data_IF_715686143686
#
_entry.id   IF_715686143686
#
_cell.length_a   1.000
_cell.length_b   1.000
_cell.length_c   1.000
_cell.angle_alpha   90.00
_cell.angle_beta   90.00
_cell.angle_gamma   90.00
#
_symmetry.space_group_name_H-M   'P 1'
#
loop_
_entity.id
_entity.type
_entity.pdbx_description
1 polymer ?
#
# COMPACT_ATOMS: atom_id res chain seq x y z
N UNK A 1 -5.20 -5.37 -14.98
CA UNK A 1 -5.18 -4.55 -13.87
C UNK A 1 -6.66 -4.69 -13.51
N UNK A 2 -6.77 -5.09 -12.12
CA UNK A 2 -8.38 -4.87 -11.45
C UNK A 2 -8.29 -3.60 -10.54
N UNK A 3 -9.40 -2.72 -10.14
CA UNK A 3 -9.52 -1.53 -9.22
C UNK A 3 -10.96 -0.97 -9.68
N UNK A 4 -11.56 -0.68 -8.26
CA UNK A 4 -12.40 0.50 -8.43
C UNK A 4 -12.08 1.26 -8.83
N UNK A 5 -10.93 1.99 -8.69
CA UNK A 5 -11.07 3.72 -9.78
C UNK A 5 -9.21 3.16 -9.79
N UNK A 6 -8.90 3.20 -11.53
CA UNK A 6 -7.95 3.21 -11.98
C UNK A 6 -7.60 4.85 -12.71
N UNK A 7 -6.09 5.44 -12.35
CA UNK A 7 -5.40 6.55 -13.23
C UNK A 7 -4.41 5.22 -14.26
N UNK A 8 -4.49 5.71 -15.15
CA UNK A 8 -3.09 4.72 -16.03
C UNK A 8 -3.06 5.73 -17.42
N UNK A 9 -1.51 5.56 -17.38
CA UNK A 9 -1.08 5.85 -18.87
C UNK A 9 0.21 5.22 -18.88
N UNK A 10 0.72 4.70 -20.21
CA UNK A 10 1.75 4.48 -20.46
C UNK A 10 3.02 5.42 -21.38
N UNK A 11 2.30 6.70 -21.45
CA UNK A 11 2.93 7.59 -22.44
C UNK A 11 3.37 8.61 -21.16
N UNK A 12 4.29 9.32 -20.74
CA UNK A 12 5.06 10.09 -19.97
C UNK A 12 4.45 11.58 -20.71
N UNK A 13 4.01 11.78 -22.06
CA UNK A 13 3.88 13.30 -22.83
C UNK A 13 2.15 13.67 -22.67
N UNK A 14 1.39 12.13 -22.41
CA UNK A 14 0.23 12.26 -22.05
C UNK A 14 -0.33 11.70 -20.77
N UNK A 15 0.11 12.52 -19.19
CA UNK A 15 -0.25 11.77 -18.26
C UNK A 15 -1.81 11.46 -18.18
N UNK A 16 -1.91 10.51 -16.80
CA UNK A 16 -3.43 10.36 -16.41
C UNK A 16 -3.45 11.01 -15.11
N UNK A 17 -4.66 12.13 -14.90
CA UNK A 17 -4.46 12.83 -13.78
C UNK A 17 -5.96 12.64 -13.08
N UNK A 18 -6.13 11.66 -11.77
CA UNK A 18 -7.41 12.01 -11.43
C UNK A 18 -7.60 12.42 -10.03
N UNK A 19 -8.29 13.48 -9.02
CA UNK A 19 -8.52 13.63 -8.24
C UNK A 19 -10.29 13.43 -7.79
N UNK A 20 -10.13 12.97 -6.42
CA UNK A 20 -10.92 11.69 -5.39
C UNK A 20 -11.74 13.19 -4.02
N UNK A 21 -12.69 13.67 -3.99
CA UNK A 21 -12.83 14.14 -2.75
C UNK A 21 -14.05 13.58 -2.26
N UNK A 22 -13.84 13.05 -1.04
CA UNK A 22 -14.94 12.46 -0.26
C UNK A 22 -15.26 11.20 -0.64
N UNK A 23 -16.16 10.41 -0.74
CA UNK A 23 -16.88 9.25 -1.27
C UNK A 23 -16.34 7.89 -0.78
N UNK A 24 -16.90 6.83 -1.42
CA UNK A 24 -16.87 5.52 -1.31
C UNK A 24 -16.35 4.92 -2.26
N UNK A 25 -15.25 3.68 -2.29
CA UNK A 25 -14.85 2.84 -3.41
C UNK A 25 -14.79 1.63 -3.10
N UNK A 26 -15.86 0.52 -3.19
CA UNK A 26 -15.70 -0.54 -2.74
C UNK A 26 -15.40 -1.79 -4.03
N UNK A 27 -14.45 -2.79 -3.57
CA UNK A 27 -14.09 -3.47 -4.84
C UNK A 27 -14.38 -5.53 -3.64
N UNK A 28 -14.62 -6.32 -4.35
CA UNK A 28 -14.92 -7.45 -4.09
C UNK A 28 -14.37 -8.46 -4.92
N UNK A 29 -14.25 -8.30 -6.08
CA UNK A 29 -13.34 -9.50 -6.64
C UNK A 29 -11.80 -9.37 -6.30
N UNK A 30 -11.90 -10.78 -6.57
CA UNK A 30 -10.40 -11.47 -6.19
C UNK A 30 -9.25 -10.61 -7.42
N UNK A 31 -8.17 -9.98 -6.40
CA UNK A 31 -7.31 -9.28 -7.07
C UNK A 31 -7.77 -7.90 -7.45
N UNK A 32 -8.67 -7.53 -7.29
CA UNK A 32 -9.21 -6.19 -7.79
C UNK A 32 -8.67 -4.99 -6.48
N UNK A 33 -8.27 -3.94 -6.51
CA UNK A 33 -7.49 -2.89 -5.51
C UNK A 33 -8.51 -2.23 -5.42
N UNK A 34 -8.54 -1.15 -4.70
CA UNK A 34 -9.70 -0.31 -4.41
C UNK A 34 -8.81 0.78 -5.82
N UNK A 35 -8.43 1.81 -4.96
CA UNK A 35 -7.72 2.63 -5.60
C UNK A 35 -6.21 2.33 -6.28
N UNK A 36 -6.12 2.63 -7.67
CA UNK A 36 -4.41 2.55 -8.61
C UNK A 36 -4.13 3.66 -9.29
N UNK A 37 -3.07 4.23 -9.00
CA UNK A 37 -1.92 4.88 -10.29
C UNK A 37 -0.95 3.68 -10.83
N UNK A 38 -1.51 3.04 -12.29
CA UNK A 38 -0.24 2.94 -13.10
C UNK A 38 0.91 4.01 -14.14
N UNK A 39 1.90 3.74 -14.07
CA UNK A 39 2.53 4.40 -15.08
C UNK A 39 2.32 5.53 -14.81
N UNK A 40 2.85 6.43 -16.01
CA UNK A 40 2.66 7.84 -16.00
C UNK A 40 1.14 8.69 -15.44
N UNK A 41 1.03 8.44 -14.13
CA UNK A 41 -0.34 8.98 -13.82
C UNK A 41 -0.26 9.06 -12.30
N UNK A 42 -1.36 9.94 -12.17
CA UNK A 42 -1.21 10.74 -10.50
C UNK A 42 -2.50 10.69 -10.48
N UNK A 43 -2.89 10.17 -8.84
CA UNK A 43 -3.98 10.13 -8.20
C UNK A 43 -3.88 10.92 -7.21
N UNK A 44 -4.98 12.13 -6.98
CA UNK A 44 -5.15 12.48 -5.43
C UNK A 44 -6.11 12.68 -4.92
N UNK A 45 -6.48 11.72 -3.70
CA UNK A 45 -7.61 11.29 -2.71
C UNK A 45 -7.73 11.63 -1.14
N UNK A 46 -8.32 12.32 -1.38
CA UNK A 46 -9.23 13.11 -0.03
C UNK A 46 -10.01 12.56 0.46
N UNK A 47 -10.38 12.87 1.80
CA UNK A 47 -11.18 12.36 2.56
C UNK A 47 -12.26 11.35 2.71
N UNK A 48 -11.68 10.07 1.85
CA UNK A 48 -12.23 8.92 1.12
C UNK A 48 -12.39 7.86 2.08
N UNK A 49 -13.08 6.87 1.68
CA UNK A 49 -13.63 5.88 2.27
C UNK A 49 -12.62 4.88 1.12
N UNK A 50 -11.86 4.14 1.39
CA UNK A 50 -11.66 2.31 0.46
C UNK A 50 -11.75 0.79 1.35
N UNK A 51 -12.64 0.52 0.92
CA UNK A 51 -12.72 -0.94 1.00
C UNK A 51 -12.82 -2.07 -0.58
N UNK A 52 -11.77 -3.12 -0.06
CA UNK A 52 -11.34 -3.94 -0.62
C UNK A 52 -11.84 -5.51 0.33
N UNK A 53 -12.74 -6.12 -0.35
CA UNK A 53 -12.59 -7.37 0.47
C UNK A 53 -12.55 -8.87 -0.56
N UNK A 54 -11.55 -8.79 -1.56
CA UNK A 54 -11.82 -9.92 -2.57
C UNK A 54 -10.14 -10.39 -1.88
N UNK A 55 -10.55 -11.93 -2.19
CA UNK A 55 -9.24 -12.56 -1.30
C UNK A 55 -7.80 -12.98 -1.80
N UNK A 56 -7.55 -12.13 -2.45
CA UNK A 56 -5.82 -11.71 -2.28
C UNK A 56 -5.61 -11.21 -3.36
N UNK A 57 -4.67 -10.32 -3.03
CA UNK A 57 -4.16 -9.34 -3.82
C UNK A 57 -4.66 -7.96 -4.16
N UNK A 58 -5.94 -8.15 -3.21
CA UNK A 58 -6.81 -6.72 -3.09
C UNK A 58 -6.37 -5.89 -2.65
N UNK A 59 -5.61 -5.00 -3.01
CA UNK A 59 -4.72 -3.79 -2.63
C UNK A 59 -5.58 -3.12 -1.85
N UNK A 60 -5.58 -1.92 -1.15
CA UNK A 60 -6.17 -0.80 -0.73
C UNK A 60 -6.48 -0.02 -1.61
N UNK A 61 -5.07 1.37 -1.47
CA UNK A 61 -4.79 2.35 -2.29
C UNK A 61 -3.04 1.74 -2.74
N UNK A 62 -2.76 1.83 -4.06
CA UNK A 62 -1.71 1.68 -4.86
C UNK A 62 -1.44 1.79 -5.77
N UNK A 63 -0.18 2.08 -5.79
CA UNK A 63 1.12 2.73 -7.42
C UNK A 63 1.67 1.12 -7.96
N UNK A 64 2.19 1.51 -8.98
CA UNK A 64 3.34 0.27 -9.93
C UNK A 64 3.83 0.95 -11.04
N UNK A 65 4.51 0.65 -11.81
CA UNK A 65 5.25 1.14 -12.79
C UNK A 65 5.36 2.81 -12.82
N UNK A 66 5.49 3.18 -12.22
CA UNK A 66 5.35 5.17 -11.48
C UNK A 66 4.81 5.32 -11.70
N UNK A 67 3.67 4.80 -10.96
CA UNK A 67 2.73 5.54 -10.75
C UNK A 67 2.37 6.79 -9.31
N UNK A 68 1.60 7.82 -8.97
CA UNK A 68 2.42 8.64 -8.11
C UNK A 68 0.51 9.12 -7.62
N UNK A 69 0.51 8.34 -5.99
CA UNK A 69 -0.34 8.71 -5.29
C UNK A 69 -0.14 9.43 -4.00
N UNK A 70 -1.21 10.44 -3.95
CA UNK A 70 -1.56 11.93 -2.35
C UNK A 70 -2.62 11.03 -2.21
N UNK A 71 -2.76 10.83 -0.69
CA UNK A 71 -3.64 10.66 -0.16
C UNK A 71 -3.61 11.32 1.28
N UNK A 72 -4.91 12.01 1.48
CA UNK A 72 -4.82 12.96 2.67
C UNK A 72 -6.60 12.28 3.15
N UNK A 73 -6.01 12.00 4.78
CA UNK A 73 -7.03 12.23 5.53
C UNK A 73 -7.84 10.91 5.37
N UNK A 74 -7.77 10.16 4.53
CA UNK A 74 -8.65 8.71 4.09
C UNK A 74 -8.68 7.52 5.21
N UNK A 75 -9.37 6.86 4.94
CA UNK A 75 -10.14 5.17 5.81
C UNK A 75 -9.82 4.48 4.82
N UNK A 76 -8.81 3.31 4.76
CA UNK A 76 -8.50 2.20 3.86
C UNK A 76 -8.66 0.96 4.60
N UNK A 77 -9.49 -0.21 4.25
CA UNK A 77 -10.12 -1.10 4.73
C UNK A 77 -9.80 -2.14 3.70
N UNK A 78 -9.07 -3.25 4.12
CA UNK A 78 -8.61 -4.24 3.34
C UNK A 78 -9.15 -5.74 4.18
N UNK A 79 -9.68 -6.76 3.54
CA UNK A 79 -10.13 -8.11 4.26
C UNK A 79 -8.99 -9.14 3.94
N UNK A 80 -8.75 -8.96 2.33
CA UNK A 80 -8.23 -10.28 1.67
C UNK A 80 -6.70 -10.61 2.25
N UNK A 81 -6.00 -11.75 1.97
CA UNK A 81 -4.76 -12.22 2.03
C UNK A 81 -4.25 -11.57 1.00
N UNK A 82 -2.34 -11.14 1.51
CA UNK A 82 -2.11 -10.91 0.55
C UNK A 82 -2.54 -9.43 -0.11
N UNK A 83 -3.10 -8.93 0.41
CA UNK A 83 -3.84 -7.46 0.64
C UNK A 83 -3.75 -6.24 1.44
N UNK A 84 -2.68 -5.93 1.65
CA UNK A 84 -1.46 -4.68 2.22
C UNK A 84 -2.64 -3.45 1.98
N UNK A 85 -3.23 -2.41 2.75
CA UNK A 85 -4.13 -1.30 2.85
C UNK A 85 -3.45 -0.06 1.99
N UNK A 86 -2.26 -0.28 1.87
CA UNK A 86 -1.08 0.69 1.32
C UNK A 86 -0.32 -0.34 0.47
N UNK A 87 -0.13 -0.08 -0.44
CA UNK A 87 0.12 -1.18 -1.60
C UNK A 87 1.35 -0.67 -2.64
N UNK A 88 2.91 -0.86 -3.11
CA UNK A 88 3.08 -0.77 -4.15
C UNK A 88 3.60 -2.42 -4.59
N UNK A 89 3.96 -1.91 -5.87
CA UNK A 89 4.29 -2.88 -7.04
C UNK A 89 5.22 -3.03 -7.79
N UNK A 90 5.80 -3.76 -8.76
CA UNK A 90 6.62 -3.49 -9.48
C UNK A 90 6.54 -2.50 -10.54
N UNK A 91 7.98 -1.84 -11.02
CA UNK A 91 8.09 -0.47 -11.30
C UNK A 91 8.22 0.19 -10.86
N UNK A 92 7.88 0.78 -9.22
CA UNK A 92 7.92 1.20 -8.27
C UNK A 92 6.96 2.27 -8.23
N UNK A 93 6.76 4.02 -7.97
CA UNK A 93 6.53 5.07 -8.06
C UNK A 93 6.33 5.64 -6.34
N UNK A 94 5.42 7.18 -6.47
CA UNK A 94 5.62 7.34 -5.23
C UNK A 94 4.07 7.64 -5.14
N UNK A 95 4.48 7.28 -3.23
CA UNK A 95 3.27 7.58 -2.57
C UNK A 95 3.74 8.59 -1.41
N UNK A 96 2.45 9.28 -1.45
CA UNK A 96 2.29 10.15 -0.05
C UNK A 96 1.38 10.51 0.77
N UNK A 97 1.53 10.41 2.04
CA UNK A 97 -0.28 9.80 2.79
C UNK A 97 0.39 10.83 3.99
N UNK A 98 -0.96 11.42 4.46
CA UNK A 98 -0.98 12.63 5.44
C UNK A 98 -2.20 12.65 6.11
N UNK A 99 -2.37 12.15 7.30
CA UNK A 99 -3.64 11.43 7.63
C UNK A 99 -4.56 10.19 7.64
N UNK A 100 -5.56 9.80 8.27
CA UNK A 100 -6.58 8.45 7.78
C UNK A 100 -5.82 7.44 8.94
N UNK A 101 -6.59 6.50 8.52
CA UNK A 101 -6.52 5.15 8.75
C UNK A 101 -6.52 4.34 7.47
N UNK A 102 -5.40 3.16 7.90
CA UNK A 102 -5.09 2.08 6.74
C UNK A 102 -4.96 0.58 7.83
N UNK A 103 -5.86 -0.12 7.46
CA UNK A 103 -6.29 -1.28 8.08
C UNK A 103 -6.04 -2.29 7.15
N UNK A 104 -5.56 -3.42 7.37
CA UNK A 104 -5.00 -4.34 6.73
C UNK A 104 -5.21 -5.90 7.67
N UNK A 105 -6.94 -6.55 7.38
CA UNK A 105 -8.00 -7.65 8.14
C UNK A 105 -7.11 -9.27 7.75
N UNK A 106 -6.86 -8.87 6.64
CA UNK A 106 -6.33 -10.17 5.70
C UNK A 106 -6.12 -11.19 6.90
N UNK A 107 -6.74 -12.75 6.91
CA UNK A 107 -6.35 -13.56 7.87
C UNK A 107 -5.34 -15.39 7.21
N UNK A 108 -5.47 -15.28 5.84
CA UNK A 108 -5.01 -16.16 5.42
C UNK A 108 -3.50 -16.03 5.19
N UNK A 109 -2.97 -17.21 5.73
CA UNK A 109 -1.46 -17.78 6.42
C UNK A 109 -0.87 -16.53 7.30
N UNK A 110 0.48 -15.87 6.97
CA UNK A 110 0.77 -14.94 7.20
C UNK A 110 -0.14 -12.99 6.73
N UNK A 111 -0.84 -12.73 7.14
CA UNK A 111 -1.36 -11.73 6.77
C UNK A 111 -0.95 -10.44 5.77
N UNK A 112 -2.03 -9.41 4.89
CA UNK A 112 -0.96 -8.73 4.69
C UNK A 112 -0.61 -7.60 5.56
N UNK A 113 0.44 -6.82 5.48
CA UNK A 113 0.94 -6.12 6.31
C UNK A 113 0.07 -4.39 5.63
N UNK A 114 -0.05 -4.04 7.04
CA UNK A 114 -0.57 -2.68 6.71
C UNK A 114 -0.06 -1.78 5.49
N UNK A 115 1.01 -1.82 5.37
CA UNK A 115 1.96 -1.26 4.16
C UNK A 115 2.81 -1.97 3.80
N UNK A 116 2.55 -2.46 2.43
CA UNK A 116 3.81 -3.21 1.47
C UNK A 116 4.26 -2.25 1.04
N UNK A 117 5.73 -2.13 0.93
CA UNK A 117 6.35 -1.04 -0.39
C UNK A 117 7.24 -1.25 -0.80
N UNK A 118 7.63 -1.18 -2.40
CA UNK A 118 8.21 -1.41 -3.29
C UNK A 118 8.42 -0.27 -3.45
N UNK A 119 8.26 1.22 -3.35
CA UNK A 119 8.39 1.94 -4.13
C UNK A 119 8.53 3.16 -2.87
N UNK A 120 8.79 4.44 -3.78
CA UNK A 120 9.20 5.76 -2.51
C UNK A 120 7.68 5.87 -1.91
N UNK A 121 8.10 5.87 -0.72
CA UNK A 121 6.92 6.33 -0.18
C UNK A 121 7.02 7.01 1.25
N UNK A 122 6.13 7.92 1.92
CA UNK A 122 6.10 9.06 2.81
C UNK A 122 4.77 9.17 3.42
N UNK A 123 4.67 8.25 4.83
CA UNK A 123 3.42 8.47 5.97
C UNK A 123 3.53 9.72 6.68
N UNK A 124 2.62 10.37 7.00
CA UNK A 124 2.65 11.47 8.15
C UNK A 124 1.40 11.51 9.06
N UNK A 125 0.94 11.26 10.22
CA UNK A 125 0.20 11.71 10.93
C UNK A 125 -1.43 10.31 10.89
N UNK A 126 -0.75 9.53 10.70
CA UNK A 126 -1.41 8.44 10.19
C UNK A 126 -1.60 7.01 11.40
N UNK A 127 -2.48 6.14 11.35
CA UNK A 127 -2.92 4.77 11.72
C UNK A 127 -2.83 4.01 10.81
N UNK A 128 -1.85 3.16 11.06
CA UNK A 128 -1.70 1.57 9.77
C UNK A 128 -1.79 0.60 11.17
N UNK A 129 -2.68 -0.22 10.40
CA UNK A 129 -2.63 -1.68 11.77
C UNK A 129 -2.57 -2.75 10.66
N UNK A 130 -2.07 -4.03 10.84
CA UNK A 130 -2.04 -5.29 10.43
C UNK A 130 -2.84 -6.17 11.43
N UNK A 131 -3.90 -6.99 11.46
CA UNK A 131 -4.80 -7.80 11.74
C UNK A 131 -3.82 -9.04 12.29
N UNK A 132 -2.73 -9.49 11.11
CA UNK A 132 -1.98 -10.58 11.17
C UNK A 132 -0.98 -10.98 10.94
N UNK A 133 -0.08 -9.64 10.84
CA UNK A 133 1.07 -9.34 10.53
C UNK A 133 1.91 -8.32 10.60
N UNK A 134 3.13 -7.62 10.27
CA UNK A 134 4.03 -6.37 10.88
C UNK A 134 2.95 -5.14 10.06
N UNK A 135 2.99 -4.12 10.69
CA UNK A 135 2.49 -2.94 10.25
C UNK A 135 3.08 -2.30 9.31
N UNK A 136 4.33 -2.94 9.28
CA UNK A 136 5.28 -2.03 7.86
C UNK A 136 6.21 -3.31 7.28
N UNK A 137 6.01 -3.79 5.77
CA UNK A 137 6.91 -4.09 5.27
C UNK A 137 7.88 -3.46 4.22
N UNK A 138 8.95 -2.93 4.10
CA UNK A 138 9.78 -2.65 3.03
C UNK A 138 10.76 -3.57 2.40
N UNK A 139 10.28 -3.75 0.83
CA UNK A 139 11.15 -4.37 0.36
C UNK A 139 12.24 -3.96 -0.33
N UNK A 140 13.78 -4.03 -0.62
CA UNK A 140 14.48 -3.46 -1.85
C UNK A 140 14.72 -2.20 -1.74
N UNK A 141 15.52 -1.86 -2.79
CA UNK A 141 16.68 -0.77 -2.48
C UNK A 141 15.17 0.79 -3.05
N UNK A 142 14.29 1.11 -1.79
CA UNK A 142 13.32 2.11 -1.49
C UNK A 142 13.52 2.93 -0.40
N UNK A 143 13.12 4.19 -0.33
CA UNK A 143 13.43 4.99 1.01
C UNK A 143 12.00 4.78 1.15
N UNK A 144 11.61 4.60 2.45
CA UNK A 144 10.52 4.86 3.49
C UNK A 144 10.73 5.80 4.52
N UNK A 145 9.58 6.63 4.47
CA UNK A 145 9.83 8.06 5.98
C UNK A 145 8.20 8.03 6.10
N UNK A 146 7.96 7.31 7.35
CA UNK A 146 7.18 7.58 8.80
C UNK A 146 7.59 8.64 9.75
N UNK A 147 6.43 9.64 9.61
CA UNK A 147 6.27 10.31 10.40
C UNK A 147 5.37 10.55 11.81
N UNK A 148 5.14 10.95 12.63
CA UNK A 148 4.08 11.26 13.66
C UNK A 148 3.09 10.36 13.27
N UNK A 149 3.31 8.70 13.37
CA UNK A 149 2.04 7.70 13.05
C UNK A 149 1.97 6.38 13.76
N UNK A 150 0.92 5.91 13.83
CA UNK A 150 0.50 5.04 15.15
C UNK A 150 0.91 3.41 13.80
N UNK A 151 1.66 2.79 14.49
CA UNK A 151 1.84 1.18 13.98
C UNK A 151 1.52 0.03 14.99
N UNK A 152 0.49 -0.57 14.30
CA UNK A 152 0.20 -1.75 14.77
C UNK A 152 0.60 -2.95 14.08
N UNK A 153 1.07 -3.81 14.62
CA UNK A 153 1.08 -5.40 13.66
C UNK A 153 0.91 -6.52 14.50
N UNK A 154 0.12 -7.42 14.09
CA UNK A 154 0.35 -8.67 15.33
C UNK A 154 0.46 -9.97 14.30
N UNK A 155 1.56 -9.96 13.71
CA UNK A 155 1.98 -11.06 13.16
C UNK A 155 2.22 -12.19 14.71
N UNK A 156 2.00 -13.05 14.80
CA UNK A 156 2.05 -14.43 15.54
C UNK A 156 2.48 -15.75 15.08
N UNK A 157 2.99 -15.88 14.25
CA UNK A 157 3.38 -16.83 13.64
C UNK A 157 4.44 -17.71 14.56
N UNK A 158 4.78 -19.40 15.18
CA UNK A 158 5.61 -19.24 15.98
C UNK A 158 6.68 -19.76 15.61
N UNK A 159 6.94 -19.64 14.25
CA UNK A 159 8.00 -20.59 13.86
C UNK A 159 9.31 -19.61 12.27
N UNK A 160 8.66 -18.52 12.80
CA UNK A 160 9.51 -17.21 11.93
C UNK A 160 10.25 -16.35 13.13
N UNK A 161 11.04 -16.15 12.81
CA UNK A 161 12.57 -15.17 13.04
C UNK A 161 11.69 -13.67 12.77
N UNK A 162 10.51 -13.07 12.20
CA UNK A 162 9.84 -12.24 11.24
C UNK A 162 8.72 -11.89 12.37
N UNK A 163 8.97 -11.92 13.72
CA UNK A 163 8.41 -11.63 14.47
C UNK A 163 8.43 -10.21 14.84
N UNK A 164 7.61 -8.84 13.93
CA UNK A 164 8.11 -7.43 14.48
C UNK A 164 7.03 -6.63 13.89
N UNK A 165 7.18 -5.59 14.04
CA UNK A 165 6.41 -4.15 14.02
C UNK A 165 6.29 -3.87 12.70
N UNK A 166 8.11 -3.81 12.52
CA UNK A 166 8.68 -2.54 11.00
C UNK A 166 9.46 -3.89 10.75
N UNK A 167 9.22 -4.19 9.29
CA UNK A 167 10.21 -4.83 8.93
C UNK A 167 10.94 -4.40 7.44
N UNK A 168 12.64 -4.49 7.02
CA UNK A 168 13.19 -3.46 6.42
C UNK A 168 14.00 -4.66 5.69
N UNK A 169 13.86 -5.27 4.48
CA UNK A 169 14.63 -6.59 3.97
C UNK A 169 14.61 -5.80 2.34
N UNK A 170 15.85 -7.43 2.27
CA UNK A 170 16.03 -7.25 0.35
C UNK A 170 15.48 -8.51 0.08
N UNK A 171 14.23 -9.07 -0.66
CA UNK A 171 14.00 -10.49 -1.03
C UNK A 171 15.11 -10.53 -2.55
N UNK A 172 15.06 -11.80 -2.82
CA UNK A 172 15.06 -12.55 -4.07
C UNK A 172 13.64 -12.70 -5.29
N UNK A 173 12.96 -12.39 -4.93
CA UNK A 173 11.52 -11.99 -5.61
C UNK A 173 11.59 -11.71 -7.14
N UNK A 174 12.55 -10.81 -6.96
CA UNK A 174 12.70 -9.71 -8.05
C UNK A 174 11.18 -8.93 -8.29
N UNK A 175 10.52 -8.81 -7.75
CA UNK A 175 9.84 -7.70 -7.20
C UNK A 175 10.25 -6.19 -7.07
N UNK A 176 11.34 -6.04 -6.27
CA UNK A 176 11.86 -4.56 -5.91
C UNK A 176 13.33 -4.92 -6.68
N UNK A 177 13.73 -3.79 -7.06
CA UNK A 177 15.28 -3.36 -7.26
C UNK A 177 16.10 -3.75 -6.13
N UNK A 178 17.05 -4.09 -6.40
CA UNK A 178 18.41 -4.97 -5.35
C UNK A 178 19.15 -3.09 -4.88
N UNK A 179 19.27 -3.63 -3.91
CA UNK A 179 20.36 -2.17 -3.26
C UNK A 179 19.59 -2.05 -1.53
N UNK A 180 20.09 -0.96 -0.79
CA UNK A 180 19.75 -0.64 0.38
C UNK A 180 18.12 -0.18 0.56
N UNK A 181 18.18 -0.87 1.21
CA UNK A 181 16.65 -0.54 1.98
C UNK A 181 16.56 0.27 3.13
N UNK A 182 15.93 1.58 3.62
CA UNK A 182 15.97 2.04 4.14
C UNK A 182 14.87 2.57 4.74
N UNK A 183 14.32 2.76 6.01
CA UNK A 183 13.38 3.39 6.78
C UNK A 183 13.73 4.72 7.76
N UNK A 184 13.16 5.45 7.69
CA UNK A 184 13.02 7.12 8.44
C UNK A 184 11.97 7.11 9.38
N UNK A 185 12.08 6.98 10.45
CA UNK A 185 10.57 6.94 11.62
C UNK A 185 11.21 8.06 12.79
#
# INVERSE_FOLDING_TARGET
VNSGVLAYSEDASTPAELTIQGGKVETSANGANGVFAYGSSTINLENATVTTTGEGGSGGIMVAGGGTLYAKDCNVTTEGGSSAAIRSDRGSGLMVVDGGTYIANGSKGTGPPAIYCVADITVSNATMQAGNAQALCFEGRNPAHIYNSYLEGNYTASDDDENCNVMVYQSMSGDAAEGTSYCTM
#
